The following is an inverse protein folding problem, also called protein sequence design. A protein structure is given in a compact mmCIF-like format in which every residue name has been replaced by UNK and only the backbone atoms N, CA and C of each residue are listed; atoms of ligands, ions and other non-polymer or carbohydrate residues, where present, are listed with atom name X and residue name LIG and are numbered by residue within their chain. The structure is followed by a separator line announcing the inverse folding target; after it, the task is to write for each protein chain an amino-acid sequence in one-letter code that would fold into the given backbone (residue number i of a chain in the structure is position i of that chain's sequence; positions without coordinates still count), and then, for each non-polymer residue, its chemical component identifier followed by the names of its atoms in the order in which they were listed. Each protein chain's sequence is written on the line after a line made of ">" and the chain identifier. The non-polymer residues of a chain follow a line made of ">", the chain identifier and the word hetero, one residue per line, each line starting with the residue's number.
data_IF_975195397151
#
_entry.id   IF_975195397151
#
_cell.length_a   1.000
_cell.length_b   1.000
_cell.length_c   1.000
_cell.angle_alpha   90.00
_cell.angle_beta   90.00
_cell.angle_gamma   90.00
#
_symmetry.space_group_name_H-M   'P 1'
#
loop_
_entity.id
_entity.type
_entity.pdbx_description
1 polymer ?
#
# COMPACT_ATOMS: atom_id res chain seq x y z
N UNK A 1 -32.45 -29.64 -26.95
CA UNK A 1 -31.23 -30.23 -26.03
C UNK A 1 -30.29 -29.03 -26.02
N UNK A 2 -30.85 -28.15 -24.99
CA UNK A 2 -29.93 -26.46 -24.80
C UNK A 2 -28.81 -27.39 -23.54
N UNK A 3 -27.32 -26.79 -24.28
CA UNK A 3 -26.04 -26.92 -23.88
C UNK A 3 -26.14 -25.68 -23.02
N UNK A 4 -25.95 -25.77 -21.46
CA UNK A 4 -25.23 -24.80 -20.48
C UNK A 4 -24.01 -24.63 -20.32
N UNK A 5 -23.31 -23.84 -21.30
CA UNK A 5 -22.05 -23.47 -21.03
C UNK A 5 -21.64 -22.92 -19.87
N UNK A 6 -21.17 -23.33 -19.34
CA UNK A 6 -21.03 -22.97 -17.38
C UNK A 6 -19.58 -22.11 -17.64
N UNK A 7 -19.36 -21.12 -18.08
CA UNK A 7 -18.13 -20.21 -17.82
C UNK A 7 -17.30 -20.48 -16.68
N UNK A 8 -16.08 -20.31 -17.41
CA UNK A 8 -15.11 -21.11 -15.79
C UNK A 8 -14.90 -19.88 -14.92
N UNK A 9 -15.35 -19.71 -13.90
CA UNK A 9 -15.14 -18.97 -12.89
C UNK A 9 -13.76 -18.56 -12.45
N UNK A 10 -12.74 -17.87 -13.27
CA UNK A 10 -11.82 -17.54 -12.80
C UNK A 10 -11.71 -17.37 -10.89
N UNK A 11 -10.04 -17.69 -10.56
CA UNK A 11 -9.66 -17.17 -9.06
C UNK A 11 -10.66 -16.31 -8.17
N UNK A 12 -11.44 -15.92 -7.25
CA UNK A 12 -11.86 -14.94 -6.79
C UNK A 12 -11.01 -15.12 -5.51
N UNK A 13 -9.70 -14.07 -5.57
CA UNK A 13 -8.93 -13.19 -4.77
C UNK A 13 -9.97 -12.91 -3.78
N UNK A 14 -9.50 -13.80 -2.42
CA UNK A 14 -10.22 -12.95 -1.59
C UNK A 14 -10.49 -11.65 -0.83
N UNK A 15 -11.00 -10.74 -0.71
CA UNK A 15 -11.04 -9.32 -0.18
C UNK A 15 -9.49 -9.27 0.74
N UNK A 16 -9.35 -10.25 1.57
CA UNK A 16 -8.75 -10.22 2.98
C UNK A 16 -7.28 -10.40 2.05
N UNK A 17 -6.84 -11.22 1.09
CA UNK A 17 -5.68 -11.16 0.46
C UNK A 17 -5.49 -9.82 -0.24
N UNK A 18 -5.83 -9.64 -1.08
CA UNK A 18 -5.81 -8.31 -1.67
C UNK A 18 -5.76 -7.04 -1.11
N UNK A 19 -6.39 -6.76 0.57
CA UNK A 19 -6.30 -5.84 1.36
C UNK A 19 -4.05 -6.32 1.70
N UNK A 20 -4.02 -7.46 2.46
CA UNK A 20 -2.89 -7.70 2.96
C UNK A 20 -1.88 -7.80 1.63
N UNK A 21 -2.32 -7.61 0.20
CA UNK A 21 -1.27 -8.18 -0.58
C UNK A 21 -0.85 -6.15 -1.18
N UNK A 22 -1.64 -5.21 -1.02
CA UNK A 22 -1.79 -3.83 -1.22
C UNK A 22 -1.30 -3.09 0.11
N UNK A 23 -1.28 -3.80 1.19
CA UNK A 23 -0.45 -3.52 2.77
C UNK A 23 0.69 -3.56 2.28
N UNK A 24 1.00 -4.61 2.09
CA UNK A 24 2.55 -5.48 2.05
C UNK A 24 3.51 -4.85 0.84
N UNK A 25 2.46 -4.26 -0.23
CA UNK A 25 3.41 -3.52 -1.23
C UNK A 25 4.05 -2.29 -1.12
N UNK A 26 2.32 -1.28 -0.47
CA UNK A 26 2.91 0.09 0.06
C UNK A 26 3.76 -0.28 1.35
N UNK A 27 4.15 -1.19 2.26
CA UNK A 27 4.90 -1.18 2.57
C UNK A 27 6.52 -1.74 2.38
N UNK A 28 6.59 -2.21 1.37
CA UNK A 28 7.60 -2.28 0.45
C UNK A 28 8.00 -1.14 0.21
N UNK A 29 7.35 -0.06 -0.48
CA UNK A 29 7.27 0.93 -1.24
C UNK A 29 8.13 1.97 -0.28
N UNK A 30 7.49 1.83 1.35
CA UNK A 30 7.60 2.68 2.38
C UNK A 30 9.17 2.64 2.61
N UNK A 31 9.39 1.16 2.99
CA UNK A 31 10.66 0.99 2.44
C UNK A 31 12.11 1.01 1.81
N UNK A 32 11.58 1.23 0.56
CA UNK A 32 12.56 1.79 -0.61
C UNK A 32 12.92 3.31 -0.65
N UNK A 33 12.21 4.10 0.05
CA UNK A 33 12.21 5.49 0.11
C UNK A 33 13.40 5.56 1.40
N UNK A 34 13.52 5.23 2.70
CA UNK A 34 14.79 4.62 3.37
C UNK A 34 15.79 4.37 2.44
N UNK A 35 16.30 3.55 1.36
CA UNK A 35 17.79 3.71 1.06
C UNK A 35 18.35 5.04 -0.15
N UNK A 36 19.86 5.09 0.08
CA UNK A 36 20.64 6.31 -0.40
C UNK A 36 20.65 6.40 -1.92
N UNK A 37 19.71 7.55 -2.73
CA UNK A 37 19.59 7.17 -4.23
C UNK A 37 20.76 7.47 -4.94
N UNK A 38 21.34 8.76 -4.08
CA UNK A 38 22.20 9.71 -4.76
C UNK A 38 23.35 10.07 -3.94
N UNK A 39 24.84 9.52 -4.71
CA UNK A 39 25.96 10.01 -3.28
C UNK A 39 25.97 11.41 -4.48
N UNK A 40 25.72 12.88 -4.21
CA UNK A 40 25.84 13.86 -4.70
C UNK A 40 27.69 13.92 -3.90
N UNK A 41 28.46 14.63 -4.79
CA UNK A 41 29.89 15.42 -4.58
C UNK A 41 29.24 16.77 -4.77
N UNK A 42 29.26 18.20 -3.60
CA UNK A 42 29.40 19.22 -4.36
C UNK A 42 30.40 20.19 -3.65
N UNK A 43 30.85 20.75 -4.36
CA UNK A 43 32.13 21.79 -3.61
C UNK A 43 31.64 22.27 -2.84
N UNK A 44 32.42 22.36 -1.62
CA UNK A 44 31.98 23.01 -0.34
C UNK A 44 32.88 24.74 -0.49
N UNK A 45 32.22 25.34 -0.01
CA UNK A 45 32.29 27.32 0.25
C UNK A 45 34.09 27.48 -0.05
N UNK A 46 34.72 26.31 0.89
CA UNK A 46 36.31 26.02 0.94
C UNK A 46 36.43 25.55 -0.10
N UNK A 47 36.05 25.06 -1.49
CA UNK A 47 36.64 24.42 -2.49
C UNK A 47 36.70 22.94 -2.18
N UNK A 48 36.37 22.45 -0.95
CA UNK A 48 36.73 21.09 -0.72
C UNK A 48 35.27 20.21 -1.18
N UNK A 49 35.43 19.01 -1.39
CA UNK A 49 34.54 18.18 -2.36
C UNK A 49 33.90 17.66 -0.80
N UNK A 50 32.29 17.95 -0.43
CA UNK A 50 31.62 17.58 0.39
C UNK A 50 30.60 16.08 -0.08
N UNK A 51 30.37 15.37 0.48
CA UNK A 51 29.69 13.82 0.02
C UNK A 51 28.54 14.17 0.85
N UNK A 52 26.99 14.65 -0.19
CA UNK A 52 26.03 14.68 0.27
C UNK A 52 25.18 13.40 -0.16
N UNK A 53 24.77 12.84 1.06
CA UNK A 53 24.23 11.83 1.01
C UNK A 53 22.64 12.07 0.79
N UNK A 54 21.79 12.07 -0.09
CA UNK A 54 20.33 12.04 -0.30
C UNK A 54 20.14 10.77 -0.02
N UNK A 55 18.64 10.76 0.61
CA UNK A 55 17.92 9.58 1.13
C UNK A 55 16.56 9.72 -0.20
N UNK A 56 16.36 8.56 -0.43
CA UNK A 56 15.02 8.36 -1.37
C UNK A 56 13.76 9.50 -1.00
N UNK A 57 13.72 9.64 0.30
CA UNK A 57 12.83 10.12 1.38
C UNK A 57 12.74 11.72 0.95
N UNK A 58 13.93 12.57 0.89
CA UNK A 58 14.01 13.80 0.45
C UNK A 58 14.31 13.69 -0.83
N UNK A 59 14.81 12.81 -1.96
CA UNK A 59 14.57 12.77 -3.66
C UNK A 59 13.02 12.50 -4.09
N UNK A 60 12.16 11.99 -3.32
CA UNK A 60 10.62 11.50 -3.66
C UNK A 60 9.65 11.31 -2.89
N UNK A 61 9.55 12.71 -2.12
CA UNK A 61 8.68 12.99 -1.07
C UNK A 61 7.22 12.33 -1.54
N UNK A 62 6.78 12.52 -2.56
CA UNK A 62 5.65 12.26 -2.64
C UNK A 62 5.16 10.35 -2.86
N UNK A 63 6.17 10.04 -3.34
CA UNK A 63 6.07 8.33 -2.94
C UNK A 63 5.73 7.87 -1.40
N UNK A 64 6.77 8.07 -0.48
CA UNK A 64 6.80 8.35 1.11
C UNK A 64 5.01 8.26 1.07
N UNK A 65 4.54 9.21 0.83
CA UNK A 65 2.87 10.21 1.33
C UNK A 65 2.06 9.40 0.66
N UNK A 66 2.56 8.65 -0.58
CA UNK A 66 1.36 7.90 -1.03
C UNK A 66 1.02 6.33 -0.59
N UNK A 67 2.35 6.03 -0.06
CA UNK A 67 2.52 4.89 0.36
C UNK A 67 1.58 4.96 2.25
N UNK A 68 1.97 5.89 2.75
CA UNK A 68 1.36 6.22 4.28
C UNK A 68 0.03 6.28 3.61
N UNK A 69 -1.05 7.12 2.47
CA UNK A 69 -1.97 7.14 2.48
C UNK A 69 -2.67 5.16 2.38
N UNK A 70 -1.58 4.73 1.23
CA UNK A 70 -2.31 3.19 0.88
C UNK A 70 -2.47 2.10 2.36
N UNK A 71 -1.51 2.36 2.92
CA UNK A 71 -1.65 2.11 4.51
C UNK A 71 -2.99 1.97 4.95
N UNK A 72 -2.86 3.45 5.20
CA UNK A 72 -3.98 3.97 6.03
C UNK A 72 -5.58 3.38 5.31
N UNK A 73 -5.23 3.75 3.85
CA UNK A 73 -7.12 3.31 3.51
C UNK A 73 -7.12 1.08 3.22
N UNK A 74 -6.13 0.81 3.08
CA UNK A 74 -6.02 -0.70 3.58
C UNK A 74 -6.50 -0.95 4.97
N UNK A 75 -6.28 -0.32 5.91
CA UNK A 75 -6.69 -0.35 7.26
C UNK A 75 -8.04 -0.13 7.10
N UNK A 76 -8.68 0.87 6.62
CA UNK A 76 -9.98 1.72 6.62
C UNK A 76 -10.92 0.70 6.26
N UNK A 77 -10.35 0.05 5.21
CA UNK A 77 -10.95 -1.11 3.90
C UNK A 77 -11.35 -2.45 4.84
N UNK A 78 -10.60 -2.33 5.84
CA UNK A 78 -10.12 -3.59 6.66
C UNK A 78 -11.51 -4.15 8.03
N UNK A 79 -11.33 -2.71 8.10
CA UNK A 79 -12.36 -2.37 9.59
C UNK A 79 -13.70 -1.90 8.94
N UNK A 80 -14.00 -1.75 8.18
CA UNK A 80 -15.43 -1.58 7.01
C UNK A 80 -16.09 -2.64 6.56
N UNK A 81 -15.45 -4.07 6.71
CA UNK A 81 -16.26 -5.18 6.70
C UNK A 81 -16.60 -5.71 7.84
N UNK A 82 -16.15 -5.75 9.13
CA UNK A 82 -16.23 -5.96 10.28
C UNK A 82 -16.85 -5.45 10.80
N UNK A 83 -17.59 -3.58 10.93
CA UNK A 83 -18.52 -2.48 11.33
C UNK A 83 -19.88 -3.56 10.42
N UNK A 84 -19.26 -2.99 9.13
CA UNK A 84 -20.92 -4.01 8.38
C UNK A 84 -21.51 -5.34 9.20
N UNK A 85 -20.96 -6.37 9.44
CA UNK A 85 -21.17 -7.49 9.97
C UNK A 85 -22.20 -7.04 11.45
N UNK A 86 -21.03 -5.90 12.23
CA UNK A 86 -21.23 -5.64 14.09
C UNK A 86 -22.67 -4.91 13.60
N UNK A 87 -23.43 -4.36 12.39
CA UNK A 87 -24.26 -3.01 12.38
C UNK A 87 -25.34 -4.31 11.81
N UNK A 88 -25.55 -5.09 11.26
CA UNK A 88 -26.07 -6.09 9.98
C UNK A 88 -26.64 -7.61 11.35
N UNK A 89 -25.42 -8.16 12.22
CA UNK A 89 -25.51 -8.98 12.53
C UNK A 89 -26.79 -8.77 13.71
N UNK A 90 -26.94 -7.87 14.33
CA UNK A 90 -28.38 -7.70 15.37
C UNK A 90 -29.64 -7.78 14.09
N UNK A 91 -29.57 -7.18 13.45
CA UNK A 91 -30.39 -7.16 12.55
C UNK A 91 -30.84 -9.06 11.85
N UNK A 92 -30.27 -8.94 11.69
CA UNK A 92 -30.31 -11.12 11.14
C UNK A 92 -30.84 -11.92 12.64
N UNK A 93 -30.10 -11.47 13.71
CA UNK A 93 -30.79 -12.28 15.03
C UNK A 93 -31.95 -12.27 15.46
N UNK A 94 -32.10 -10.59 15.06
CA UNK A 94 -33.80 -10.28 15.57
C UNK A 94 -34.85 -10.86 14.66
N UNK A 95 -34.37 -10.96 14.12
CA UNK A 95 -35.88 -11.81 12.21
C UNK A 95 -35.79 -13.23 12.39
#
# INVERSE_FOLDING_TARGET
>A
MSENTSAPRGPRLSRRTTVLASTAAAALLAGTTRTTWIHASAPDLAGTAQQVTVTGSEAAPAVLALSLVAIAASLATALSSRWLRLLTGPVLIAA
#
